data_IF_078899320951
#
_entry.id   IF_078899320951
#
_cell.length_a   1.000
_cell.length_b   1.000
_cell.length_c   1.000
_cell.angle_alpha   90.00
_cell.angle_beta   90.00
_cell.angle_gamma   90.00
#
_symmetry.space_group_name_H-M   'P 1'
#
loop_
_entity.id
_entity.type
_entity.pdbx_description
1 polymer ?
#
# COMPACT_ATOMS: atom_id res chain seq x y z
N UNK A 1 0.70 28.73 31.61
CA UNK A 1 -0.45 28.06 30.83
C UNK A 1 -0.06 27.82 29.27
N UNK A 2 1.06 27.79 28.92
CA UNK A 2 1.43 27.54 27.28
C UNK A 2 2.63 25.57 27.75
N UNK A 3 3.23 25.59 28.58
CA UNK A 3 3.89 24.87 29.42
C UNK A 3 2.91 23.33 29.91
N UNK A 4 2.18 23.80 30.28
CA UNK A 4 0.20 22.61 30.31
C UNK A 4 0.10 22.20 28.90
N UNK A 5 -0.47 23.29 28.14
CA UNK A 5 -0.68 22.44 26.63
C UNK A 5 -0.11 21.82 25.76
N UNK A 6 1.50 21.98 25.91
CA UNK A 6 2.01 20.68 25.37
C UNK A 6 2.31 19.73 26.14
N UNK A 7 2.37 19.89 27.45
CA UNK A 7 1.97 18.82 28.17
C UNK A 7 0.39 17.63 27.52
N UNK A 8 -0.15 18.52 27.74
CA UNK A 8 -1.76 17.26 27.36
C UNK A 8 -1.33 16.98 26.19
N UNK A 9 -1.31 17.76 25.12
CA UNK A 9 -1.60 17.58 24.23
C UNK A 9 -0.08 16.26 23.48
N UNK A 10 0.55 16.57 24.42
CA UNK A 10 1.77 15.59 24.64
C UNK A 10 1.40 13.85 25.40
N UNK A 11 0.67 14.22 25.97
CA UNK A 11 0.32 12.86 27.10
C UNK A 11 -0.95 12.11 26.09
N UNK A 12 -1.79 13.39 25.61
CA UNK A 12 -3.39 12.04 24.71
C UNK A 12 -2.37 11.78 23.53
N UNK A 13 -1.54 12.58 22.87
CA UNK A 13 -0.30 11.75 21.60
C UNK A 13 0.15 10.79 22.51
N UNK A 14 0.97 10.42 23.51
CA UNK A 14 1.47 9.19 24.34
C UNK A 14 0.40 7.98 24.67
N UNK A 15 -0.53 8.54 24.68
CA UNK A 15 -1.82 7.34 25.45
C UNK A 15 -2.46 6.54 24.13
N UNK A 16 -2.39 7.55 22.82
CA UNK A 16 -2.72 6.78 21.35
C UNK A 16 -1.53 5.81 21.35
N UNK A 17 -0.76 6.57 21.34
CA UNK A 17 1.01 6.29 20.43
C UNK A 17 1.08 4.63 21.37
N UNK A 18 0.72 4.59 23.07
CA UNK A 18 0.78 3.50 24.02
C UNK A 18 0.25 1.85 23.20
N UNK A 19 -0.96 2.50 22.56
CA UNK A 19 -1.08 1.01 22.08
C UNK A 19 -0.58 0.92 20.52
N UNK A 20 0.67 1.32 20.05
CA UNK A 20 1.14 1.26 18.80
C UNK A 20 2.92 0.73 19.04
N UNK A 21 3.14 -0.49 19.16
CA UNK A 21 4.88 -0.71 19.05
C UNK A 21 4.30 -1.79 17.26
N UNK A 22 5.07 -1.45 16.58
CA UNK A 22 5.43 -2.08 15.22
C UNK A 22 6.28 -3.03 15.50
N UNK A 23 5.97 -4.12 16.30
CA UNK A 23 7.54 -5.02 16.71
C UNK A 23 6.94 -6.39 15.45
N UNK A 24 5.88 -5.83 14.17
CA UNK A 24 5.75 -6.78 13.47
C UNK A 24 7.18 -6.96 12.83
N UNK A 25 6.78 -7.93 10.89
CA UNK A 25 7.70 -7.66 10.32
C UNK A 25 8.42 -6.45 9.88
N UNK A 26 9.84 -6.49 10.00
CA UNK A 26 10.36 -4.99 9.37
C UNK A 26 9.78 -3.89 9.81
N UNK A 27 9.47 -3.44 11.35
CA UNK A 27 8.72 -2.51 11.90
C UNK A 27 7.67 -2.20 11.34
N UNK A 28 6.68 -2.75 10.86
CA UNK A 28 5.04 -2.56 10.10
C UNK A 28 4.22 -3.17 11.58
N UNK A 29 3.24 -2.93 11.18
CA UNK A 29 2.59 -3.59 12.03
C UNK A 29 1.63 -4.90 11.71
N UNK A 30 1.89 -5.57 10.42
CA UNK A 30 1.84 -7.20 10.28
C UNK A 30 2.88 -7.97 10.99
N UNK A 31 2.45 -9.03 11.88
CA UNK A 31 3.16 -9.83 12.62
C UNK A 31 2.92 -11.39 11.59
N UNK A 32 3.89 -12.08 11.91
CA UNK A 32 4.44 -13.52 11.20
C UNK A 32 2.66 -14.34 11.61
N UNK A 33 2.20 -14.00 12.62
CA UNK A 33 0.92 -14.79 12.89
C UNK A 33 -0.15 -14.14 11.94
N UNK A 34 -0.07 -13.12 11.42
CA UNK A 34 -1.06 -12.45 10.27
C UNK A 34 -0.78 -12.87 9.16
N UNK A 35 0.45 -13.25 8.63
CA UNK A 35 0.98 -13.63 7.32
C UNK A 35 0.53 -14.94 7.08
N UNK A 36 0.69 -15.93 8.68
CA UNK A 36 0.53 -17.48 8.29
C UNK A 36 -1.07 -17.84 8.28
N UNK A 37 -1.78 -17.09 8.83
CA UNK A 37 -3.13 -16.89 8.18
C UNK A 37 -3.53 -16.95 7.14
N UNK A 38 -2.77 -15.47 6.68
CA UNK A 38 -2.99 -15.39 5.10
C UNK A 38 -2.27 -16.24 4.46
N UNK A 39 -1.15 -17.11 4.56
CA UNK A 39 -0.74 -18.17 3.90
C UNK A 39 -1.37 -19.20 3.51
N UNK A 40 -2.23 -19.66 4.97
CA UNK A 40 -3.18 -20.58 4.67
C UNK A 40 -4.23 -20.66 3.90
N UNK A 41 -5.11 -18.70 3.75
CA UNK A 41 -5.84 -18.89 2.93
C UNK A 41 -5.29 -18.40 1.17
N UNK A 42 -4.16 -18.29 1.24
CA UNK A 42 -3.67 -18.19 -0.07
C UNK A 42 -3.40 -19.62 -0.45
N UNK A 43 -2.67 -20.38 0.03
CA UNK A 43 -1.75 -21.42 -0.37
C UNK A 43 -2.20 -23.00 0.18
N UNK A 44 -3.35 -22.82 1.38
CA UNK A 44 -3.92 -24.27 2.03
C UNK A 44 -3.43 -24.37 3.48
N UNK A 45 -4.00 -24.94 4.01
CA UNK A 45 -3.55 -25.01 5.59
C UNK A 45 -2.04 -25.99 6.00
N UNK A 46 -1.51 -26.41 4.94
CA UNK A 46 -0.25 -27.14 4.93
C UNK A 46 1.11 -25.59 4.51
N UNK A 47 0.56 -24.48 4.15
CA UNK A 47 1.12 -23.89 4.25
C UNK A 47 1.99 -22.95 5.25
N UNK A 48 2.87 -23.83 6.33
CA UNK A 48 3.39 -23.32 7.28
C UNK A 48 5.13 -22.58 7.04
N UNK A 49 4.84 -21.95 7.79
CA UNK A 49 6.31 -21.08 7.51
C UNK A 49 7.53 -21.74 8.71
N UNK A 50 8.00 -21.91 8.55
CA UNK A 50 9.31 -22.49 8.93
C UNK A 50 10.25 -21.76 10.17
N UNK A 51 11.40 -22.80 10.98
CA UNK A 51 11.80 -21.84 11.83
C UNK A 51 12.89 -20.77 11.05
N UNK A 52 13.76 -20.93 10.00
CA UNK A 52 14.22 -20.56 9.04
C UNK A 52 13.69 -19.10 8.32
N UNK A 53 12.40 -19.06 8.08
CA UNK A 53 11.66 -17.99 7.32
C UNK A 53 12.60 -16.68 7.52
N UNK A 54 12.78 -15.75 6.59
CA UNK A 54 13.00 -14.80 6.60
C UNK A 54 12.16 -13.14 5.71
N UNK A 55 12.72 -12.27 6.45
CA UNK A 55 11.89 -11.19 5.69
C UNK A 55 12.95 -10.02 4.97
N UNK A 56 13.07 -9.57 4.02
CA UNK A 56 13.89 -8.44 3.87
C UNK A 56 12.95 -7.57 2.88
N UNK A 57 13.82 -6.12 3.53
CA UNK A 57 12.76 -4.83 2.59
C UNK A 57 13.77 -4.47 1.59
N UNK A 58 12.85 -4.93 0.34
CA UNK A 58 13.00 -4.75 -1.09
C UNK A 58 12.64 -3.30 -1.26
N UNK A 59 11.96 -2.80 -0.99
CA UNK A 59 10.69 -1.40 -0.83
C UNK A 59 11.87 -0.48 -1.10
N UNK A 60 13.26 -0.39 0.01
CA UNK A 60 14.19 0.44 0.11
C UNK A 60 14.12 1.84 -0.54
N UNK A 61 14.06 3.03 -0.99
CA UNK A 61 13.90 4.08 -1.62
C UNK A 61 12.53 3.98 -2.69
N UNK A 62 12.17 3.05 -3.09
CA UNK A 62 11.01 2.78 -4.38
C UNK A 62 9.67 2.34 -3.72
N UNK A 63 9.16 2.11 -2.67
CA UNK A 63 8.24 1.77 -1.96
C UNK A 63 6.91 2.73 -2.04
N UNK A 64 7.67 4.37 -1.79
CA UNK A 64 7.13 5.37 -1.22
C UNK A 64 6.03 4.91 0.16
N UNK A 65 5.04 4.81 -0.14
CA UNK A 65 3.94 4.90 1.24
C UNK A 65 3.88 3.34 1.59
N UNK A 66 4.68 2.54 1.14
CA UNK A 66 4.73 1.20 1.93
C UNK A 66 6.07 0.61 2.40
N UNK A 67 5.87 -0.55 2.93
CA UNK A 67 6.89 -1.37 3.30
C UNK A 67 6.93 -2.58 2.04
N UNK A 68 8.08 -2.95 1.15
CA UNK A 68 7.69 -3.90 0.67
C UNK A 68 8.32 -5.43 1.23
N UNK A 69 8.13 -5.63 1.48
CA UNK A 69 8.79 -7.37 2.72
C UNK A 69 8.71 -8.61 1.49
N UNK A 70 9.62 -8.38 1.17
CA UNK A 70 10.06 -10.39 0.47
C UNK A 70 10.34 -11.39 1.39
N UNK A 71 9.51 -12.29 1.57
CA UNK A 71 9.60 -13.31 2.31
C UNK A 71 9.69 -14.27 1.56
N UNK A 72 11.67 -15.17 2.56
CA UNK A 72 11.79 -16.61 2.26
C UNK A 72 10.21 -17.16 3.19
N UNK A 73 9.71 -18.02 3.11
CA UNK A 73 8.86 -18.76 4.05
C UNK A 73 9.48 -19.84 4.74
N UNK A 74 10.47 -21.05 3.86
CA UNK A 74 11.01 -21.51 4.44
C UNK A 74 10.31 -22.57 4.68
N UNK A 75 9.06 -22.90 4.03
CA UNK A 75 8.02 -24.14 4.15
C UNK A 75 8.48 -25.53 4.45
N UNK A 76 7.59 -26.01 5.72
CA UNK A 76 8.00 -26.99 6.52
C UNK A 76 7.56 -28.24 5.63
N UNK A 77 6.58 -28.12 4.72
CA UNK A 77 5.66 -29.34 3.77
C UNK A 77 5.90 -29.13 2.55
N UNK A 78 6.09 -30.28 2.21
CA UNK A 78 6.30 -30.43 0.72
C UNK A 78 5.02 -29.94 -0.15
N UNK A 79 4.98 -28.86 -0.37
CA UNK A 79 3.73 -28.07 -1.35
C UNK A 79 3.86 -27.72 -2.70
N UNK A 80 2.79 -28.95 -3.23
CA UNK A 80 3.15 -28.20 -4.69
C UNK A 80 2.33 -27.03 -5.47
N UNK A 81 3.07 -26.20 -6.12
CA UNK A 81 2.24 -25.13 -6.67
C UNK A 81 2.34 -23.78 -5.91
N UNK A 82 3.77 -23.80 -4.16
CA UNK A 82 4.00 -23.08 -3.61
C UNK A 82 4.74 -21.85 -4.42
N UNK A 83 4.83 -20.63 -3.95
CA UNK A 83 5.84 -19.52 -4.59
C UNK A 83 7.48 -20.22 -3.25
N UNK A 84 8.52 -20.03 -3.69
CA UNK A 84 10.11 -20.01 -2.89
C UNK A 84 9.98 -18.75 -2.42
N UNK A 85 10.02 -18.02 -3.08
CA UNK A 85 9.41 -16.53 -2.18
C UNK A 85 8.05 -15.50 -2.85
N UNK A 86 7.27 -15.05 -1.91
CA UNK A 86 6.60 -13.56 -2.39
C UNK A 86 7.08 -12.64 -1.42
N UNK A 87 6.21 -11.42 -2.07
CA UNK A 87 5.92 -9.94 -2.24
C UNK A 87 5.21 -9.95 -0.68
N UNK A 88 5.33 -9.19 0.25
CA UNK A 88 3.92 -8.72 1.18
C UNK A 88 4.21 -7.04 1.16
N UNK A 89 3.63 -6.41 0.52
CA UNK A 89 3.23 -4.89 0.06
C UNK A 89 2.65 -4.57 1.44
N UNK A 90 3.03 -3.98 2.35
CA UNK A 90 2.40 -3.41 3.84
C UNK A 90 2.37 -2.14 3.58
N UNK A 91 0.69 -1.50 3.60
CA UNK A 91 1.08 0.22 3.62
C UNK A 91 1.36 0.70 5.39
N UNK A 92 2.56 2.09 5.36
CA UNK A 92 2.70 2.04 6.26
C UNK A 92 2.10 3.18 6.66
N UNK A 93 1.51 2.74 8.15
CA UNK A 93 0.66 4.14 8.91
C UNK A 93 1.91 4.78 9.47
N UNK A 94 2.90 4.58 9.49
CA UNK A 94 4.44 4.88 10.51
C UNK A 94 4.51 6.20 9.79
N UNK A 95 4.14 7.08 9.18
CA UNK A 95 4.58 8.85 8.86
C UNK A 95 4.59 9.37 10.13
N UNK A 96 3.73 9.08 10.76
CA UNK A 96 3.32 9.96 11.95
C UNK A 96 4.57 9.83 13.34
N UNK A 97 4.88 9.46 13.24
CA UNK A 97 5.88 8.62 14.56
C UNK A 97 7.24 9.43 14.55
N UNK A 98 7.33 10.54 15.23
CA UNK A 98 8.79 10.91 15.67
C UNK A 98 9.35 10.18 16.37
N UNK A 99 10.72 10.17 15.65
CA UNK A 99 11.53 9.17 15.59
C UNK A 99 12.08 7.95 14.81
N UNK A 100 11.22 8.02 13.25
CA UNK A 100 11.75 7.28 12.66
C UNK A 100 12.69 8.09 11.69
N UNK A 101 13.53 7.65 11.00
CA UNK A 101 14.16 8.42 9.71
C UNK A 101 13.43 9.11 8.88
N UNK A 102 12.20 8.55 8.06
CA UNK A 102 11.39 8.83 7.28
C UNK A 102 10.41 10.37 8.10
N UNK A 103 9.87 9.63 9.49
CA UNK A 103 9.11 10.85 10.28
C UNK A 103 9.80 12.49 10.45
N UNK A 104 10.79 12.83 9.96
CA UNK A 104 11.14 13.89 10.48
C UNK A 104 11.57 14.50 9.19
N UNK A 105 11.71 13.52 7.94
CA UNK A 105 12.56 13.88 6.98
C UNK A 105 11.24 13.81 5.93
N UNK A 106 10.43 13.23 5.55
CA UNK A 106 8.59 13.48 5.01
C UNK A 106 7.94 14.61 6.08
N UNK A 107 7.89 15.08 7.19
CA UNK A 107 7.06 15.95 7.52
C UNK A 107 7.58 17.34 7.33
N UNK A 108 8.64 17.62 7.10
CA UNK A 108 9.68 18.67 6.43
C UNK A 108 8.82 18.50 4.95
N UNK A 109 9.21 17.75 3.91
CA UNK A 109 9.16 17.65 2.73
C UNK A 109 7.15 18.02 2.26
N UNK A 110 6.30 17.46 2.94
CA UNK A 110 4.97 17.13 2.62
C UNK A 110 4.31 18.67 3.97
N UNK A 111 5.00 18.63 5.04
CA UNK A 111 4.56 20.25 5.28
C UNK A 111 4.93 21.51 4.22
N UNK A 112 6.18 21.15 3.56
CA UNK A 112 6.33 22.33 2.12
C UNK A 112 5.71 21.82 1.32
N UNK A 113 5.12 21.10 0.45
CA UNK A 113 3.88 20.28 -0.60
C UNK A 113 3.42 21.29 -0.40
N UNK A 114 2.39 20.76 1.16
CA UNK A 114 1.05 21.69 1.57
C UNK A 114 1.54 22.79 1.76
N UNK A 115 2.65 23.52 2.61
CA UNK A 115 2.59 24.81 1.96
C UNK A 115 2.64 25.68 0.61
N UNK A 116 3.28 25.16 0.09
CA UNK A 116 3.10 25.61 -1.77
C UNK A 116 1.92 25.08 -2.30
N UNK A 117 1.25 24.52 -2.23
CA UNK A 117 0.05 23.84 -2.78
C UNK A 117 -1.40 24.88 -2.09
N UNK A 118 -1.31 25.00 -0.59
CA UNK A 118 -2.13 26.01 0.20
C UNK A 118 -2.07 27.25 -0.35
N UNK A 119 -0.79 28.26 -0.72
CA UNK A 119 -0.51 29.33 -0.77
C UNK A 119 -0.89 29.79 -2.60
N UNK A 120 -0.50 28.44 -3.38
CA UNK A 120 -1.15 29.01 -4.69
C UNK A 120 -2.47 28.72 -5.07
N UNK A 121 -3.29 28.81 -4.11
CA UNK A 121 -4.70 28.37 -4.05
C UNK A 121 -5.67 29.38 -2.94
N UNK A 122 -4.94 29.28 -2.11
CA UNK A 122 -5.43 30.46 -0.99
C UNK A 122 -4.91 31.47 -0.44
N UNK A 123 -5.30 33.24 -0.88
CA UNK A 123 -4.89 33.73 -0.60
C UNK A 123 -4.29 34.07 1.43
N UNK A 124 -3.69 34.66 1.96
CA UNK A 124 -3.30 34.27 3.37
C UNK A 124 -4.24 34.56 4.16
N UNK A 125 -4.22 33.42 4.39
CA UNK A 125 -5.19 33.34 6.13
C UNK A 125 -5.02 32.34 6.83
N UNK A 126 -4.38 32.78 7.83
CA UNK A 126 -3.73 31.70 9.03
C UNK A 126 -4.50 30.24 9.24
N UNK A 127 -3.51 29.38 8.57
CA UNK A 127 -3.67 28.22 8.36
C UNK A 127 -2.95 27.27 9.40
N UNK A 128 -3.37 27.28 10.93
CA UNK A 128 -2.41 26.58 11.82
C UNK A 128 -3.21 25.28 11.79
N UNK A 129 -3.20 24.71 10.84
CA UNK A 129 -3.19 22.83 10.75
C UNK A 129 -2.44 22.42 11.72
N UNK A 130 -3.28 22.15 12.80
CA UNK A 130 -3.36 20.81 14.13
C UNK A 130 -2.03 19.83 13.34
N UNK A 131 -0.98 19.66 13.69
CA UNK A 131 -0.25 18.31 13.45
C UNK A 131 -0.93 17.17 13.30
N UNK A 132 -1.69 17.10 14.72
CA UNK A 132 -2.95 16.01 14.63
C UNK A 132 -3.98 15.64 13.17
N UNK A 133 -4.08 17.00 13.44
CA UNK A 133 -5.56 17.08 12.13
C UNK A 133 -5.13 16.28 10.99
N UNK A 134 -3.71 17.14 10.83
CA UNK A 134 -3.02 16.74 9.38
C UNK A 134 -2.51 15.23 9.59
N UNK A 135 -2.24 14.74 10.77
CA UNK A 135 -1.97 13.08 10.78
C UNK A 135 -3.02 12.34 10.43
N UNK A 136 -4.25 12.73 10.93
CA UNK A 136 -5.68 11.68 10.93
C UNK A 136 -5.80 11.70 9.67
N UNK A 137 -5.31 13.17 8.98
CA UNK A 137 -6.40 13.53 7.70
C UNK A 137 -5.19 12.10 6.89
N UNK A 138 -4.22 12.28 6.61
CA UNK A 138 -3.38 11.55 6.31
C UNK A 138 -3.55 9.69 6.56
N UNK A 139 -3.54 9.70 7.85
CA UNK A 139 -4.03 8.10 8.14
C UNK A 139 -5.11 7.50 7.24
N UNK A 140 -6.13 8.02 7.32
CA UNK A 140 -7.71 7.98 6.31
C UNK A 140 -7.29 7.94 5.14
N UNK A 141 -6.10 8.85 4.51
CA UNK A 141 -5.95 8.60 3.06
C UNK A 141 -5.27 7.21 2.80
N UNK A 142 -4.22 6.81 3.36
CA UNK A 142 -3.49 6.06 2.89
C UNK A 142 -4.22 4.54 3.07
N UNK A 143 -5.22 4.88 4.16
CA UNK A 143 -5.85 3.55 4.50
C UNK A 143 -7.06 3.33 2.90
N UNK A 144 -7.43 4.37 2.60
CA UNK A 144 -8.54 4.84 1.60
C UNK A 144 -7.36 4.37 -0.23
N UNK A 145 -6.62 4.55 -0.12
CA UNK A 145 -5.72 4.29 -0.99
C UNK A 145 -5.10 2.82 -1.61
N UNK A 146 -4.73 2.34 -0.34
CA UNK A 146 -4.59 0.61 -0.18
C UNK A 146 -6.23 0.32 -0.30
N UNK A 147 -7.18 0.37 0.50
CA UNK A 147 -8.56 -0.14 -0.01
C UNK A 147 -8.71 0.02 -1.45
N UNK A 148 -8.41 1.17 -2.14
CA UNK A 148 -8.49 1.69 -3.59
C UNK A 148 -7.75 -0.02 -4.55
N UNK A 149 -6.69 0.30 -4.27
CA UNK A 149 -5.78 -0.93 -5.24
C UNK A 149 -6.47 -2.05 -4.72
N UNK A 150 -6.59 -2.71 -3.81
CA UNK A 150 -7.40 -3.84 -3.47
C UNK A 150 -8.61 -4.09 -3.79
N UNK A 151 -9.42 -3.37 -4.49
CA UNK A 151 -10.70 -3.04 -5.21
C UNK A 151 -10.04 -2.90 -6.42
N UNK A 152 -9.55 -2.93 -7.04
CA UNK A 152 -8.72 -2.74 -8.40
C UNK A 152 -8.13 -4.16 -8.73
N UNK A 153 -7.75 -4.47 -7.86
CA UNK A 153 -7.48 -6.10 -8.04
C UNK A 153 -8.53 -6.94 -8.07
N UNK A 154 -9.89 -6.73 -7.33
CA UNK A 154 -10.82 -7.53 -7.27
C UNK A 154 -11.73 -7.72 -8.47
N UNK A 155 -11.70 -5.98 -9.05
CA UNK A 155 -12.04 -5.85 -10.27
C UNK A 155 -11.45 -6.23 -11.75
N UNK A 156 -10.35 -6.28 -11.68
CA UNK A 156 -9.61 -6.84 -12.90
C UNK A 156 -9.48 -8.86 -12.82
N UNK A 157 -9.39 -9.33 -11.32
CA UNK A 157 -10.01 -10.70 -11.56
C UNK A 157 -11.41 -11.00 -11.49
N UNK A 158 -12.36 -10.60 -11.22
CA UNK A 158 -14.26 -10.69 -11.64
C UNK A 158 -14.13 -10.34 -12.50
N UNK A 159 -13.72 -9.91 -14.04
CA UNK A 159 -13.97 -9.98 -15.50
C UNK A 159 -13.09 -9.89 -16.14
N UNK A 160 -11.92 -10.98 -15.29
CA UNK A 160 -10.45 -11.69 -15.76
C UNK A 160 -9.87 -10.73 -16.69
N UNK A 161 -9.56 -9.72 -16.68
CA UNK A 161 -8.59 -8.80 -17.38
C UNK A 161 -7.32 -8.96 -17.32
N UNK A 162 -6.85 -9.87 -18.35
CA UNK A 162 -5.44 -10.19 -18.67
C UNK A 162 -4.52 -9.27 -18.74
N UNK A 163 -4.90 -8.34 -20.10
CA UNK A 163 -4.06 -7.74 -20.46
C UNK A 163 -3.08 -6.35 -19.83
N UNK A 164 -3.31 -6.19 -18.77
CA UNK A 164 -2.80 -5.10 -17.82
C UNK A 164 -1.72 -6.28 -17.16
N UNK A 165 -0.69 -6.24 -17.46
CA UNK A 165 0.34 -6.74 -17.17
C UNK A 165 0.23 -6.27 -15.28
N UNK A 166 0.66 -7.33 -14.69
CA UNK A 166 0.46 -6.96 -13.47
C UNK A 166 1.62 -8.18 -12.36
N UNK A 167 1.73 -8.18 -11.41
CA UNK A 167 2.05 -9.15 -10.52
C UNK A 167 1.22 -10.15 -10.39
N UNK A 168 1.35 -11.44 -10.02
CA UNK A 168 -0.35 -12.29 -9.68
C UNK A 168 -0.03 -12.21 -8.12
N UNK A 169 -1.25 -12.06 -7.63
CA UNK A 169 -1.67 -11.33 -6.41
C UNK A 169 -2.44 -12.82 -6.03
N UNK A 170 -1.81 -12.95 -4.49
CA UNK A 170 -2.33 -14.47 -4.03
C UNK A 170 -3.22 -14.18 -2.66
N UNK A 171 -2.97 -13.21 -1.94
CA UNK A 171 -4.24 -12.79 -0.97
C UNK A 171 -4.13 -11.14 -0.60
N UNK A 172 -5.64 -10.97 0.08
CA UNK A 172 -5.15 -9.46 -0.10
C UNK A 172 -6.43 -9.02 1.37
N UNK A 173 -6.13 -8.04 2.23
CA UNK A 173 -6.57 -7.83 3.60
C UNK A 173 -6.87 -6.24 3.59
N UNK A 174 -7.78 -5.66 3.37
CA UNK A 174 -8.38 -4.52 3.27
C UNK A 174 -8.23 -3.91 4.75
N UNK A 175 -7.87 -2.70 4.90
CA UNK A 175 -8.35 -1.84 6.32
C UNK A 175 -9.90 -1.56 6.51
N UNK A 176 -10.56 -2.50 7.74
CA UNK A 176 -11.77 -2.32 8.27
C UNK A 176 -12.34 -2.06 9.84
N UNK A 177 -12.90 -1.70 10.16
CA UNK A 177 -13.05 -1.84 11.68
C UNK A 177 -12.72 -2.84 12.42
N UNK A 178 -12.87 -3.77 11.65
CA UNK A 178 -12.19 -4.97 12.59
C UNK A 178 -10.85 -5.06 12.38
N UNK A 179 -10.21 -4.60 11.05
CA UNK A 179 -8.66 -4.78 11.12
C UNK A 179 -8.32 -3.74 10.71
N UNK A 180 -8.08 -1.96 11.47
CA UNK A 180 -8.08 -1.21 11.35
C UNK A 180 -6.58 -0.66 11.22
N UNK A 181 -5.27 -1.62 11.84
CA UNK A 181 -3.65 -1.47 11.26
C UNK A 181 -3.30 -2.70 10.15
N UNK A 182 -4.12 -3.39 9.92
CA UNK A 182 -3.58 -4.80 9.21
C UNK A 182 -3.49 -4.77 7.82
N UNK A 183 -3.91 -3.71 7.27
CA UNK A 183 -3.54 -3.62 5.46
C UNK A 183 -3.09 -4.28 5.12
N UNK A 184 -2.37 -5.71 4.32
CA UNK A 184 -1.35 -5.13 2.98
C UNK A 184 -1.97 -6.65 1.90
N UNK A 185 -1.65 -6.34 0.76
CA UNK A 185 -1.39 -7.37 -0.03
C UNK A 185 -0.23 -8.58 -0.35
N UNK A 186 -0.54 -10.16 -0.46
CA UNK A 186 0.42 -11.24 -0.98
C UNK A 186 0.75 -10.89 -2.69
N UNK A 187 1.58 -10.72 -2.66
CA UNK A 187 2.10 -10.81 -4.54
C UNK A 187 3.35 -11.78 -4.78
N UNK A 188 2.93 -12.51 -5.98
CA UNK A 188 4.33 -12.86 -6.72
C UNK A 188 5.46 -11.61 -6.87
N UNK A 189 6.33 -12.82 -6.21
CA UNK A 189 7.91 -11.97 -6.71
C UNK A 189 8.36 -12.09 -7.76
N UNK A 190 8.55 -11.17 -8.14
CA UNK A 190 8.77 -10.94 -9.60
C UNK A 190 10.12 -10.62 -10.01
N UNK A 191 11.71 -11.49 -10.27
CA UNK A 191 12.84 -11.33 -10.21
C UNK A 191 13.37 -10.49 -11.69
N UNK A 192 14.55 -9.89 -11.20
CA UNK A 192 15.08 -9.74 -12.59
C UNK A 192 14.78 -8.82 -13.48
N UNK A 193 13.55 -7.61 -12.69
CA UNK A 193 13.11 -6.09 -13.08
C UNK A 193 14.33 -5.07 -12.99
N UNK A 194 14.45 -4.42 -13.95
CA UNK A 194 14.88 -2.85 -13.87
C UNK A 194 13.94 -1.58 -13.29
N UNK A 195 13.93 -1.65 -11.53
CA UNK A 195 13.05 -0.45 -11.22
C UNK A 195 13.02 0.79 -12.02
N UNK A 196 12.14 1.49 -12.73
CA UNK A 196 12.57 2.24 -13.43
C UNK A 196 12.03 3.90 -12.75
N UNK A 197 12.56 4.69 -12.47
CA UNK A 197 12.53 5.87 -12.10
C UNK A 197 11.81 7.32 -12.81
N UNK A 198 11.10 7.96 -12.17
CA UNK A 198 10.85 8.93 -13.36
C UNK A 198 12.27 10.19 -13.30
N UNK A 199 13.00 10.18 -13.25
CA UNK A 199 14.22 10.81 -13.46
C UNK A 199 15.47 9.76 -13.92
N UNK A 200 14.65 8.32 -14.64
CA UNK A 200 15.81 7.50 -15.28
C UNK A 200 15.80 8.19 -16.82
N UNK A 201 16.81 8.64 -17.67
CA UNK A 201 16.65 8.62 -18.87
C UNK A 201 16.05 7.28 -19.90
N UNK A 202 15.23 6.97 -20.24
CA UNK A 202 14.98 6.15 -20.91
C UNK A 202 14.63 6.83 -22.14
N UNK A 203 14.77 5.67 -23.71
CA UNK A 203 14.70 5.80 -24.34
C UNK A 203 13.49 5.25 -25.33
N UNK A 204 12.81 6.36 -26.16
CA UNK A 204 11.28 6.63 -26.54
C UNK A 204 10.79 4.65 -26.91
N UNK A 205 11.35 4.23 -26.98
CA UNK A 205 11.05 2.34 -27.39
C UNK A 205 11.10 2.18 -26.13
N UNK A 206 11.70 2.23 -24.87
CA UNK A 206 11.08 1.89 -23.29
C UNK A 206 9.89 2.53 -22.73
N UNK A 207 9.14 3.29 -23.42
CA UNK A 207 8.58 4.60 -22.46
C UNK A 207 7.12 4.18 -23.71
N UNK A 208 7.06 3.45 -25.19
CA UNK A 208 6.38 3.28 -25.74
C UNK A 208 5.71 2.16 -25.12
N UNK A 209 6.37 1.03 -24.87
CA UNK A 209 6.00 -0.18 -23.96
C UNK A 209 4.54 0.13 -23.01
N UNK A 210 4.76 0.80 -22.46
CA UNK A 210 3.92 1.93 -21.41
C UNK A 210 2.61 2.34 -22.28
N UNK A 211 3.13 3.18 -23.31
CA UNK A 211 1.73 4.33 -23.90
C UNK A 211 0.80 2.83 -24.62
N UNK A 212 1.25 1.69 -25.04
CA UNK A 212 0.75 0.60 -25.85
C UNK A 212 -0.04 -0.40 -24.44
N UNK A 213 0.28 -0.08 -23.39
CA UNK A 213 -0.21 -0.97 -22.48
C UNK A 213 -1.52 -0.10 -21.92
N UNK A 214 -1.08 1.26 -22.12
CA UNK A 214 -1.90 2.53 -21.47
C UNK A 214 -3.36 2.64 -22.17
N UNK A 215 -2.88 2.32 -23.37
CA UNK A 215 -3.87 2.33 -24.73
C UNK A 215 -4.51 0.92 -24.72
N UNK A 216 -4.12 -0.10 -24.81
CA UNK A 216 -5.37 -1.61 -24.24
C UNK A 216 -5.76 -1.46 -22.89
N UNK A 217 -5.62 -0.67 -22.07
CA UNK A 217 -6.21 -0.53 -20.60
C UNK A 217 -7.58 0.05 -20.99
N UNK A 218 -7.20 1.18 -21.74
CA UNK A 218 -8.14 2.37 -21.69
C UNK A 218 -9.18 2.20 -22.53
N UNK A 219 -9.00 1.27 -23.69
CA UNK A 219 -9.57 0.64 -24.91
C UNK A 219 -10.46 -0.81 -24.29
N UNK A 220 -10.06 -1.59 -23.57
CA UNK A 220 -10.81 -2.02 -22.65
C UNK A 220 -12.20 -1.59 -21.54
N UNK A 221 -11.82 -0.77 -20.89
CA UNK A 221 -12.38 0.15 -20.14
C UNK A 221 -13.47 0.80 -20.89
N UNK A 222 -13.37 1.55 -22.16
CA UNK A 222 -14.69 2.23 -23.10
C UNK A 222 -15.22 0.66 -23.69
N UNK A 223 -15.00 -0.31 -23.93
CA UNK A 223 -15.85 -1.90 -24.56
C UNK A 223 -16.23 -2.24 -23.58
N UNK A 224 -16.01 -2.19 -21.99
CA UNK A 224 -16.38 -2.80 -20.66
C UNK A 224 -17.93 -1.84 -20.80
N UNK A 225 -17.41 -0.55 -20.71
CA UNK A 225 -18.55 0.90 -20.66
C UNK A 225 -19.41 0.93 -21.78
N UNK A 226 -18.91 0.71 -22.97
CA UNK A 226 -20.21 0.31 -24.52
C UNK A 226 -20.60 -1.06 -24.10
N UNK A 227 -20.67 -2.28 -23.26
CA UNK A 227 -21.36 -3.66 -23.11
C UNK A 227 -21.98 -3.45 -21.97
N UNK A 228 -21.92 -2.94 -21.20
CA UNK A 228 -22.91 -2.32 -19.78
C UNK A 228 -24.20 -1.47 -20.38
N UNK A 229 -23.82 -0.51 -21.27
CA UNK A 229 -24.79 0.86 -21.93
C UNK A 229 -25.61 -0.09 -22.30
N UNK A 230 -25.21 -1.14 -23.15
CA UNK A 230 -26.06 -1.74 -24.15
C UNK A 230 -26.88 -2.93 -23.88
N UNK A 231 -26.18 -3.61 -22.66
CA UNK A 231 -27.06 -4.42 -22.00
C UNK A 231 -28.34 -3.81 -20.96
N UNK A 232 -27.66 -2.69 -20.48
CA UNK A 232 -28.63 -1.59 -19.90
C UNK A 232 -29.88 -1.47 -20.59
N UNK A 233 -29.84 -0.83 -22.42
CA UNK A 233 -30.71 -0.59 -22.97
C UNK A 233 -31.71 -1.61 -23.38
N UNK A 234 -30.86 -2.74 -23.50
CA UNK A 234 -31.52 -4.19 -23.83
C UNK A 234 -32.73 -4.74 -22.75
N UNK A 235 -31.92 -4.45 -21.45
CA UNK A 235 -33.22 -5.03 -20.34
C UNK A 235 -34.03 -4.07 -19.89
N UNK A 236 -33.97 -2.53 -20.94
CA UNK A 236 -35.16 -2.11 -20.47
C UNK A 236 -36.58 -1.98 -21.55
N UNK A 237 -36.16 -3.03 -22.85
CA UNK A 237 -37.85 -3.13 -23.60
C UNK A 237 -37.82 -4.69 -23.16
#
# INVERSE_FOLDING_TARGET
MLHTYWSGALNAFTTTLRSFQPNGILRTNVSWDDLQKAAHAAFGNDAKFGPNRKAKDIGFVNAFLSTICLITPDWQTELKDVPQKFVVKVFMLTFLYPGTIFGNSLLQISSQMSYIESHGMLGEKDMEISMQDFSAAQDTKVKQLHNNEVALYRILDKYNVTAVARPKVHYMREFSEDSPHEGFIIMEYVSDRLPLHIYDNLAPRDVLQVCVLLQSALKNAIDHAIIYIQCRIVNIW
#
